data_IF_497384372495
#
_entry.id   IF_497384372495
#
_cell.length_a   1.000
_cell.length_b   1.000
_cell.length_c   1.000
_cell.angle_alpha   90.00
_cell.angle_beta   90.00
_cell.angle_gamma   90.00
#
_symmetry.space_group_name_H-M   'P 1'
#
loop_
_entity.id
_entity.type
_entity.pdbx_description
1 polymer ?
#
# COMPACT_ATOMS: atom_id res chain seq x y z
N UNK A 1 17.41 29.94 31.47
CA UNK A 1 17.59 28.87 31.60
C UNK A 1 16.53 27.70 32.58
N UNK A 2 15.74 28.89 33.30
CA UNK A 2 13.81 28.04 33.45
C UNK A 2 13.08 27.88 32.40
N UNK A 3 13.00 29.00 31.25
CA UNK A 3 12.03 28.27 30.50
C UNK A 3 13.01 26.88 29.12
N UNK A 4 14.12 26.99 29.15
CA UNK A 4 14.66 25.95 28.23
C UNK A 4 14.65 24.78 29.68
N UNK A 5 14.33 24.30 30.75
CA UNK A 5 14.75 23.16 31.25
C UNK A 5 13.14 22.80 31.41
N UNK A 6 11.95 24.34 31.40
CA UNK A 6 10.74 23.58 31.25
C UNK A 6 10.41 23.16 29.82
N UNK A 7 10.97 23.50 28.74
CA UNK A 7 10.91 23.19 27.38
C UNK A 7 11.42 21.68 27.57
N UNK A 8 12.36 21.12 27.93
CA UNK A 8 13.18 20.05 27.76
C UNK A 8 12.55 18.96 29.12
N UNK A 9 11.60 19.70 29.99
CA UNK A 9 11.13 18.88 30.49
C UNK A 9 9.25 18.74 29.52
N UNK A 10 8.68 19.64 28.88
CA UNK A 10 7.54 19.08 28.29
C UNK A 10 8.07 18.19 27.26
N UNK A 11 9.22 18.45 26.32
CA UNK A 11 9.57 17.32 25.31
C UNK A 11 9.71 16.30 25.71
N UNK A 12 10.71 15.69 26.84
CA UNK A 12 10.90 14.84 27.76
C UNK A 12 9.65 14.01 28.09
N UNK A 13 8.61 14.36 28.50
CA UNK A 13 7.01 14.18 28.88
C UNK A 13 6.62 13.82 27.54
N UNK A 14 6.94 14.60 26.31
CA UNK A 14 5.60 13.75 25.28
C UNK A 14 6.78 12.45 24.88
N UNK A 15 8.02 13.29 24.88
CA UNK A 15 8.61 11.81 23.88
C UNK A 15 8.67 10.35 24.85
N UNK A 16 8.57 10.68 26.35
CA UNK A 16 8.25 9.43 27.27
C UNK A 16 6.93 9.06 26.82
N UNK A 17 6.22 9.54 26.51
CA UNK A 17 4.22 9.60 26.83
C UNK A 17 4.25 8.93 25.59
N UNK A 18 4.75 9.15 24.31
CA UNK A 18 4.87 8.84 22.91
C UNK A 18 5.63 7.34 23.00
N UNK A 19 6.38 6.64 23.73
CA UNK A 19 7.14 5.73 23.90
C UNK A 19 6.40 4.52 24.59
N UNK A 20 5.84 5.21 25.76
CA UNK A 20 4.85 4.28 26.43
C UNK A 20 3.37 4.01 26.15
N UNK A 21 2.73 4.42 24.72
CA UNK A 21 1.30 4.17 24.42
C UNK A 21 2.06 2.63 23.44
N UNK A 22 0.47 2.10 23.55
CA UNK A 22 0.83 0.80 22.86
C UNK A 22 0.90 0.73 21.34
N UNK A 23 1.40 0.10 20.72
CA UNK A 23 2.68 0.34 19.52
C UNK A 23 2.69 -1.29 18.93
N UNK A 24 2.43 -1.62 17.43
CA UNK A 24 3.03 -2.06 16.82
C UNK A 24 4.20 -2.09 16.18
N UNK A 25 4.65 -1.10 16.35
CA UNK A 25 6.21 -0.84 15.98
C UNK A 25 7.45 -1.31 16.91
N UNK A 26 8.48 -1.38 16.27
CA UNK A 26 9.45 -1.19 17.25
C UNK A 26 9.74 0.23 17.66
N UNK A 27 11.02 0.43 18.87
CA UNK A 27 10.94 2.07 19.93
C UNK A 27 12.02 2.31 18.26
N UNK A 28 12.65 2.28 17.99
CA UNK A 28 13.52 2.69 16.58
C UNK A 28 12.31 3.67 15.68
N UNK A 29 11.37 2.76 15.32
CA UNK A 29 10.69 3.20 14.38
C UNK A 29 9.89 4.59 14.36
N UNK A 30 9.21 4.37 16.26
CA UNK A 30 8.46 5.50 16.99
C UNK A 30 9.23 6.48 17.12
N UNK A 31 10.86 6.39 17.54
CA UNK A 31 11.49 7.24 18.12
C UNK A 31 11.52 8.22 16.60
N UNK A 32 11.88 7.75 15.81
CA UNK A 32 12.04 8.29 13.94
C UNK A 32 10.94 9.29 13.73
N UNK A 33 9.28 8.37 14.18
CA UNK A 33 8.54 9.09 13.30
C UNK A 33 7.96 9.85 14.67
N UNK A 34 7.70 9.99 15.95
CA UNK A 34 8.05 11.49 16.98
C UNK A 34 8.58 12.04 16.62
N UNK A 35 10.38 12.01 16.08
CA UNK A 35 11.08 12.89 15.48
C UNK A 35 10.40 14.14 14.82
N UNK A 36 9.86 12.86 13.68
CA UNK A 36 9.03 13.60 12.25
C UNK A 36 7.58 14.71 12.80
N UNK A 37 7.10 13.95 13.48
CA UNK A 37 5.71 15.05 13.67
C UNK A 37 6.25 16.09 14.85
N UNK A 38 7.32 16.04 15.10
CA UNK A 38 7.65 16.70 16.39
C UNK A 38 8.16 18.24 15.86
N UNK A 39 8.64 17.99 14.63
CA UNK A 39 9.09 19.21 13.92
C UNK A 39 10.74 19.17 13.40
N UNK A 40 11.35 17.69 13.62
CA UNK A 40 12.46 17.20 13.08
C UNK A 40 12.37 16.08 11.63
N UNK A 41 11.30 16.70 10.96
CA UNK A 41 11.09 15.81 9.85
C UNK A 41 11.84 16.29 8.71
N UNK A 42 12.72 17.46 8.52
CA UNK A 42 13.97 17.62 8.09
C UNK A 42 15.36 17.13 8.18
N UNK A 43 15.49 17.13 9.50
CA UNK A 43 16.72 15.89 9.92
C UNK A 43 16.27 14.50 9.70
N UNK A 44 15.27 14.07 10.14
CA UNK A 44 14.80 12.96 9.38
C UNK A 44 15.47 12.32 7.67
N UNK A 45 14.69 12.91 7.35
CA UNK A 45 14.77 13.05 5.95
C UNK A 45 15.97 13.29 5.16
N UNK A 46 16.78 14.24 5.66
CA UNK A 46 18.49 14.52 5.64
C UNK A 46 19.14 13.01 5.40
N UNK A 47 18.89 12.61 6.85
CA UNK A 47 19.41 10.86 7.28
C UNK A 47 19.25 10.11 6.30
N UNK A 48 18.20 9.71 5.93
CA UNK A 48 17.30 8.47 5.15
C UNK A 48 18.17 8.97 3.85
N UNK A 49 17.97 10.59 3.56
CA UNK A 49 18.08 10.81 1.85
C UNK A 49 19.74 10.26 2.05
N UNK A 50 20.82 10.30 2.61
CA UNK A 50 22.11 10.18 3.02
C UNK A 50 22.75 8.53 3.06
N UNK A 51 21.44 8.18 3.64
CA UNK A 51 21.26 6.32 3.89
C UNK A 51 20.70 5.74 2.80
N UNK A 52 20.14 5.93 2.06
CA UNK A 52 19.32 5.96 0.89
C UNK A 52 20.54 6.36 -0.38
N UNK A 53 21.28 7.67 -0.65
CA UNK A 53 21.81 7.71 -1.67
C UNK A 53 23.01 6.81 -1.31
N UNK A 54 23.38 6.43 -0.47
CA UNK A 54 25.00 5.90 -0.21
C UNK A 54 24.19 3.94 -0.39
N UNK A 55 23.26 3.84 -0.21
CA UNK A 55 22.85 2.49 -0.40
C UNK A 55 22.10 2.10 -1.68
N UNK A 56 21.72 3.62 -2.56
CA UNK A 56 21.03 2.79 -3.82
C UNK A 56 21.42 1.93 -4.38
N UNK A 57 21.11 0.99 -4.97
CA UNK A 57 21.04 -0.32 -6.22
C UNK A 57 22.36 0.82 -7.48
N UNK A 58 23.26 -0.24 -7.85
CA UNK A 58 23.83 0.78 -8.95
C UNK A 58 23.19 0.24 -9.93
N UNK A 59 23.26 0.77 -11.55
CA UNK A 59 22.20 0.67 -12.29
C UNK A 59 22.81 -0.43 -13.18
N UNK A 60 22.45 -1.20 -13.91
CA UNK A 60 23.20 -2.74 -14.28
C UNK A 60 23.61 -3.93 -13.40
N UNK A 61 23.08 -3.63 -12.10
CA UNK A 61 23.58 -4.68 -11.25
C UNK A 61 23.29 -6.04 -11.54
N UNK A 62 23.81 -7.05 -11.34
CA UNK A 62 24.04 -8.31 -11.43
C UNK A 62 22.56 -9.18 -11.74
N UNK A 63 22.22 -9.65 -13.09
CA UNK A 63 20.77 -10.14 -13.46
C UNK A 63 20.43 -11.47 -12.55
N UNK A 64 18.95 -11.09 -11.89
CA UNK A 64 18.38 -12.31 -11.15
C UNK A 64 18.28 -13.69 -12.37
N UNK A 65 18.47 -15.06 -11.39
CA UNK A 65 18.75 -16.18 -12.24
C UNK A 65 17.34 -16.74 -12.10
N UNK A 66 16.54 -16.16 -11.03
CA UNK A 66 15.44 -16.65 -10.79
C UNK A 66 14.03 -15.80 -9.90
N UNK A 67 13.20 -15.77 -9.92
CA UNK A 67 12.56 -15.03 -9.08
C UNK A 67 11.55 -15.69 -7.97
N UNK A 68 11.30 -14.90 -6.97
CA UNK A 68 10.24 -15.26 -5.94
C UNK A 68 9.40 -16.02 -6.10
N UNK A 69 8.85 -17.28 -5.66
CA UNK A 69 7.41 -18.06 -5.80
C UNK A 69 6.45 -17.61 -5.33
N UNK A 70 5.45 -16.83 -5.83
CA UNK A 70 4.01 -16.27 -5.22
C UNK A 70 2.94 -17.11 -5.59
N UNK A 71 1.78 -17.28 -4.48
CA UNK A 71 0.71 -17.38 -4.81
C UNK A 71 0.80 -18.78 -4.47
N UNK A 72 0.09 -19.69 -4.51
CA UNK A 72 -0.71 -21.61 -3.65
C UNK A 72 -0.02 -22.33 -5.16
N UNK A 73 0.88 -23.29 -4.95
CA UNK A 73 0.42 -24.24 -5.79
C UNK A 73 -0.54 -25.12 -6.17
N UNK A 74 -1.96 -25.61 -7.20
CA UNK A 74 -2.70 -26.10 -7.32
C UNK A 74 -4.45 -25.07 -6.91
N UNK A 75 -4.28 -23.77 -7.18
CA UNK A 75 -5.11 -23.13 -6.85
C UNK A 75 -6.07 -22.99 -8.18
N UNK A 76 -7.11 -24.23 -8.40
CA UNK A 76 -8.34 -24.38 -9.24
C UNK A 76 -7.96 -23.46 -10.49
N UNK A 77 -8.02 -24.45 -11.75
CA UNK A 77 -8.20 -23.98 -12.97
C UNK A 77 -9.45 -24.27 -13.63
N UNK A 78 -10.64 -23.38 -13.05
CA UNK A 78 -11.97 -22.89 -13.73
C UNK A 78 -12.06 -21.97 -14.19
N UNK A 79 -12.56 -21.93 -16.07
CA UNK A 79 -12.52 -20.87 -16.70
C UNK A 79 -13.35 -19.07 -16.35
N UNK A 80 -12.68 -19.19 -15.16
CA UNK A 80 -12.69 -17.72 -14.27
C UNK A 80 -11.45 -16.77 -15.17
N UNK A 81 -11.98 -15.85 -15.73
CA UNK A 81 -11.43 -14.49 -16.17
C UNK A 81 -10.08 -14.67 -15.31
N UNK A 82 -8.82 -14.45 -15.76
CA UNK A 82 -7.55 -13.88 -15.53
C UNK A 82 -7.03 -12.70 -16.08
N UNK A 83 -6.54 -11.47 -15.55
CA UNK A 83 -5.37 -10.96 -16.09
C UNK A 83 -4.62 -11.27 -16.99
N UNK A 84 -4.56 -11.30 -18.74
CA UNK A 84 -3.02 -11.56 -18.93
C UNK A 84 -1.63 -11.48 -18.32
N UNK A 85 -0.68 -12.00 -18.65
CA UNK A 85 0.79 -12.38 -18.22
C UNK A 85 1.19 -10.94 -18.56
N UNK A 86 1.79 -10.61 -17.19
CA UNK A 86 2.19 -8.99 -17.20
C UNK A 86 3.82 -9.18 -18.42
N UNK A 87 3.54 -8.25 -19.14
CA UNK A 87 4.64 -8.53 -20.56
C UNK A 87 6.33 -8.34 -19.43
N UNK A 88 7.35 -8.49 -19.44
CA UNK A 88 8.55 -8.32 -18.74
C UNK A 88 8.97 -7.29 -19.69
N UNK A 89 9.37 -6.53 -19.03
CA UNK A 89 10.78 -5.32 -20.32
C UNK A 89 12.44 -5.73 -20.19
N UNK A 90 12.50 -7.14 -19.73
CA UNK A 90 13.84 -7.60 -19.83
C UNK A 90 13.57 -8.73 -20.41
N UNK A 91 14.35 -8.95 -21.11
CA UNK A 91 14.35 -9.89 -22.61
C UNK A 91 15.64 -11.29 -22.06
N UNK A 92 16.20 -12.54 -22.14
CA UNK A 92 14.79 -13.18 -21.95
C UNK A 92 13.87 -13.46 -21.03
N UNK A 93 12.71 -13.46 -20.46
CA UNK A 93 12.07 -13.55 -19.29
C UNK A 93 12.50 -14.36 -18.56
N UNK A 94 12.58 -14.37 -17.16
CA UNK A 94 12.78 -15.85 -16.28
C UNK A 94 11.51 -16.60 -16.00
N UNK A 95 11.51 -17.96 -15.69
CA UNK A 95 10.65 -18.79 -15.42
C UNK A 95 9.21 -18.17 -14.60
N UNK A 96 7.86 -18.40 -15.33
CA UNK A 96 7.20 -17.73 -14.12
C UNK A 96 7.18 -16.48 -14.34
N UNK A 97 8.03 -15.45 -14.77
CA UNK A 97 7.95 -13.73 -14.47
C UNK A 97 6.40 -13.56 -15.55
N UNK A 98 5.79 -12.54 -14.74
CA UNK A 98 4.72 -11.99 -15.26
C UNK A 98 3.38 -12.74 -15.22
N UNK A 99 3.54 -14.39 -14.97
CA UNK A 99 2.64 -15.07 -14.77
C UNK A 99 1.39 -15.06 -13.45
N UNK A 100 0.50 -14.67 -13.75
CA UNK A 100 -0.85 -14.61 -12.46
C UNK A 100 -1.12 -16.00 -11.68
N UNK A 101 -0.40 -16.09 -10.43
CA UNK A 101 -0.52 -17.43 -9.61
C UNK A 101 -2.04 -16.80 -8.95
N UNK A 102 -2.99 -18.29 -8.51
CA UNK A 102 -3.65 -18.36 -7.65
C UNK A 102 -3.09 -18.39 -5.81
N UNK A 103 -3.82 -17.46 -5.00
CA UNK A 103 -3.95 -17.72 -3.65
C UNK A 103 -4.82 -18.05 -2.99
N UNK A 104 -5.12 -18.62 -1.82
CA UNK A 104 -6.50 -19.29 -1.60
C UNK A 104 -7.28 -18.48 -1.05
N UNK A 105 -8.46 -18.54 -0.47
CA UNK A 105 -9.12 -19.68 -0.57
C UNK A 105 -10.24 -19.59 -1.83
N UNK A 106 -10.55 -20.56 -2.83
CA UNK A 106 -11.43 -20.67 -3.71
C UNK A 106 -12.85 -20.02 -3.10
N UNK A 107 -12.71 -19.37 -4.31
CA UNK A 107 -14.42 -18.44 -4.39
C UNK A 107 -15.26 -18.64 -5.94
N UNK A 108 -16.23 -19.32 -5.54
CA UNK A 108 -17.09 -20.01 -6.77
C UNK A 108 -16.01 -20.44 -8.07
N UNK A 109 -15.22 -21.18 -7.58
CA UNK A 109 -14.34 -22.44 -8.29
C UNK A 109 -13.37 -21.62 -8.82
N UNK A 110 -12.61 -20.27 -8.28
CA UNK A 110 -11.68 -19.64 -8.65
C UNK A 110 -10.97 -18.51 -7.61
N UNK A 111 -9.74 -18.47 -7.57
CA UNK A 111 -9.24 -17.49 -6.67
C UNK A 111 -9.30 -16.35 -6.89
N UNK A 112 -10.12 -15.63 -5.69
CA UNK A 112 -10.45 -14.55 -6.06
C UNK A 112 -8.94 -13.24 -6.02
N UNK A 113 -8.10 -13.38 -5.13
CA UNK A 113 -6.87 -12.82 -5.30
C UNK A 113 -5.85 -13.58 -6.25
N UNK A 114 -5.28 -13.14 -7.18
CA UNK A 114 -4.27 -13.70 -7.70
C UNK A 114 -2.68 -12.76 -7.85
N UNK A 115 -1.36 -13.34 -7.80
CA UNK A 115 -0.57 -12.58 -7.29
C UNK A 115 0.45 -13.12 -8.52
N UNK A 116 1.34 -11.87 -8.70
CA UNK A 116 3.04 -12.32 -9.81
C UNK A 116 3.81 -11.38 -9.08
N UNK A 117 5.19 -11.85 -10.50
CA UNK A 117 6.29 -11.08 -9.65
C UNK A 117 6.91 -10.94 -11.27
N UNK A 118 7.65 -9.52 -11.07
CA UNK A 118 8.72 -9.73 -12.30
C UNK A 118 9.61 -9.02 -12.13
N UNK A 119 10.48 -8.44 -13.23
CA UNK A 119 11.61 -7.21 -12.76
C UNK A 119 10.89 -6.00 -13.80
N UNK A 120 11.04 -4.75 -12.95
CA UNK A 120 9.97 -3.46 -13.53
C UNK A 120 10.68 -3.11 -14.54
N UNK A 121 12.64 -2.86 -14.49
CA UNK A 121 13.31 -1.85 -14.79
C UNK A 121 14.47 -2.17 -15.32
N UNK A 122 14.57 -2.56 -17.10
CA UNK A 122 15.79 -2.91 -17.70
C UNK A 122 16.74 -2.81 -17.10
N UNK A 123 17.40 -1.00 -16.18
CA UNK A 123 18.30 -0.39 -16.16
C UNK A 123 18.98 -0.86 -14.48
N UNK A 124 18.04 -1.92 -13.65
CA UNK A 124 17.66 -2.44 -12.59
C UNK A 124 17.44 -3.97 -12.99
N UNK A 125 18.12 -4.75 -13.21
CA UNK A 125 17.67 -6.25 -13.89
C UNK A 125 17.48 -7.33 -12.03
N UNK A 126 18.20 -6.51 -10.97
CA UNK A 126 18.03 -7.04 -9.87
C UNK A 126 16.58 -6.80 -9.37
N UNK A 127 16.36 -5.86 -9.28
CA UNK A 127 14.96 -5.39 -9.11
C UNK A 127 13.48 -6.61 -9.19
N UNK A 128 12.69 -6.83 -8.17
CA UNK A 128 11.34 -6.91 -8.33
C UNK A 128 10.40 -6.99 -8.16
N UNK A 129 9.14 -6.23 -9.15
CA UNK A 129 8.11 -5.79 -8.88
C UNK A 129 7.05 -7.33 -8.13
N UNK A 130 5.93 -7.14 -7.18
CA UNK A 130 5.02 -8.14 -6.56
C UNK A 130 3.31 -7.35 -7.34
N UNK A 131 3.11 -7.90 -7.82
CA UNK A 131 1.80 -7.46 -7.72
C UNK A 131 0.63 -8.60 -8.00
N UNK A 132 -0.76 -8.17 -7.38
CA UNK A 132 -1.77 -8.03 -6.88
C UNK A 132 -3.00 -8.14 -7.55
N UNK A 133 -3.68 -8.94 -8.07
CA UNK A 133 -5.21 -8.31 -9.29
C UNK A 133 -6.22 -9.25 -7.96
N UNK A 134 -7.32 -8.48 -7.82
CA UNK A 134 -8.64 -8.44 -6.84
C UNK A 134 -9.41 -8.34 -7.27
N UNK A 135 -10.37 -9.56 -7.47
CA UNK A 135 -11.63 -9.43 -8.61
C UNK A 135 -12.42 -9.38 -7.41
N UNK A 136 -13.33 -8.08 -8.35
CA UNK A 136 -14.02 -7.22 -7.82
C UNK A 136 -15.37 -8.16 -8.25
N UNK A 137 -15.42 -9.19 -8.74
CA UNK A 137 -17.15 -10.12 -8.58
C UNK A 137 -16.96 -11.33 -7.40
N UNK A 138 -16.00 -11.48 -7.00
CA UNK A 138 -15.25 -12.18 -6.15
C UNK A 138 -15.11 -11.61 -4.59
N UNK A 139 -14.56 -10.39 -3.99
CA UNK A 139 -14.22 -9.62 -3.38
C UNK A 139 -14.74 -8.29 -3.51
N UNK A 140 -14.55 -8.01 -1.64
CA UNK A 140 -14.90 -6.69 -1.70
C UNK A 140 -13.52 -6.04 -0.74
N UNK A 141 -13.38 -4.97 -0.30
CA UNK A 141 -12.19 -4.34 0.39
C UNK A 141 -12.99 -3.39 1.54
N UNK A 142 -12.78 -3.29 2.80
CA UNK A 142 -12.77 -2.30 3.61
C UNK A 142 -11.58 -1.94 4.18
N UNK A 143 -11.76 -0.32 4.33
CA UNK A 143 -10.70 0.79 4.47
C UNK A 143 -10.91 0.56 6.77
N UNK A 144 -9.83 0.11 6.82
CA UNK A 144 -9.67 0.04 8.28
C UNK A 144 -9.46 1.26 9.31
N UNK A 145 -9.74 2.00 9.96
CA UNK A 145 -8.62 2.66 10.37
C UNK A 145 -7.26 2.26 11.70
N UNK A 146 -6.39 2.64 11.65
CA UNK A 146 -5.42 2.14 12.72
C UNK A 146 -5.60 2.67 14.29
N UNK A 147 -4.52 2.67 14.76
CA UNK A 147 -4.92 2.90 16.36
C UNK A 147 -4.82 4.70 16.47
N UNK A 148 -3.53 5.27 15.42
CA UNK A 148 -3.27 6.56 15.27
C UNK A 148 -3.89 7.45 14.42
N UNK A 149 -4.17 5.93 13.37
CA UNK A 149 -3.89 7.26 11.62
C UNK A 149 -5.07 6.34 11.48
N UNK A 150 -6.50 7.59 10.95
CA UNK A 150 -6.38 8.49 10.79
C UNK A 150 -6.47 9.00 12.61
N UNK A 151 -6.05 10.09 12.38
CA UNK A 151 -6.04 11.18 14.09
C UNK A 151 -7.68 10.92 14.31
N UNK A 152 -7.81 10.87 15.92
CA UNK A 152 -9.22 10.52 16.35
C UNK A 152 -10.08 9.36 16.06
N UNK A 153 -9.14 8.67 15.25
CA UNK A 153 -9.94 6.91 15.37
C UNK A 153 -10.05 6.34 16.32
N UNK A 154 -10.32 6.89 17.75
CA UNK A 154 -10.67 6.28 18.94
C UNK A 154 -10.72 5.14 19.29
N UNK A 155 -11.95 4.68 19.26
CA UNK A 155 -11.79 3.23 19.99
C UNK A 155 -11.07 2.17 19.00
N UNK A 156 -11.49 2.40 17.57
CA UNK A 156 -11.39 1.41 16.57
C UNK A 156 -9.83 0.03 16.77
N UNK A 157 -10.75 -0.98 16.39
CA UNK A 157 -9.51 -1.98 16.96
C UNK A 157 -8.28 -2.09 16.34
N UNK A 158 -8.54 -1.43 15.02
CA UNK A 158 -7.29 -1.37 14.19
C UNK A 158 -6.48 -2.86 14.00
N UNK A 159 -7.88 -3.54 13.52
CA UNK A 159 -7.37 -5.01 13.31
C UNK A 159 -7.91 -5.27 11.98
N UNK A 160 -8.30 -6.37 11.55
CA UNK A 160 -8.89 -7.39 11.39
C UNK A 160 -9.88 -7.93 12.07
N UNK A 161 -11.11 -7.62 11.89
CA UNK A 161 -12.28 -7.87 13.03
C UNK A 161 -12.30 -9.36 13.18
N UNK A 162 -12.21 -9.77 14.03
CA UNK A 162 -12.29 -11.79 14.32
C UNK A 162 -13.18 -12.30 13.78
N UNK A 163 -14.51 -11.91 13.83
CA UNK A 163 -15.62 -12.22 13.43
C UNK A 163 -15.53 -12.26 11.43
N UNK A 164 -15.06 -11.37 11.16
CA UNK A 164 -14.27 -11.13 9.27
C UNK A 164 -13.55 -12.19 8.78
N UNK A 165 -12.37 -12.87 10.05
CA UNK A 165 -11.34 -13.46 9.61
C UNK A 165 -11.86 -14.72 8.52
N UNK A 166 -13.00 -15.24 8.64
CA UNK A 166 -13.55 -16.67 8.12
C UNK A 166 -13.63 -15.98 6.82
N UNK A 167 -13.94 -14.66 6.08
CA UNK A 167 -13.90 -14.49 4.88
C UNK A 167 -12.24 -13.64 4.34
N UNK A 168 -11.61 -13.54 5.15
CA UNK A 168 -10.52 -12.90 4.85
C UNK A 168 -9.22 -13.62 3.75
N UNK A 169 -9.18 -12.71 2.46
CA UNK A 169 -8.50 -13.11 1.39
C UNK A 169 -7.07 -12.53 1.34
N UNK A 170 -7.12 -10.97 1.63
CA UNK A 170 -5.78 -10.29 1.76
C UNK A 170 -6.09 -9.41 2.53
N UNK A 171 -4.82 -8.27 3.16
CA UNK A 171 -4.79 -7.62 3.64
C UNK A 171 -3.57 -6.77 3.27
N UNK A 172 -4.04 -5.02 3.09
CA UNK A 172 -2.02 -4.35 2.21
C UNK A 172 -2.65 -3.03 3.20
N UNK A 173 -1.30 -2.44 3.10
CA UNK A 173 -1.08 -0.81 3.64
C UNK A 173 -1.64 -0.13 2.77
N UNK A 174 -2.17 1.25 3.86
CA UNK A 174 -2.68 2.42 2.87
C UNK A 174 -1.77 3.17 2.93
N UNK A 175 -2.20 4.63 2.19
CA UNK A 175 -1.02 5.84 2.31
C UNK A 175 -0.57 6.72 3.03
N UNK A 176 0.17 7.49 3.28
CA UNK A 176 0.73 8.37 3.66
C UNK A 176 -0.40 8.97 5.30
N UNK A 177 0.60 9.36 5.69
CA UNK A 177 -0.18 10.18 7.27
C UNK A 177 -0.61 11.38 6.47
N UNK A 178 -2.16 11.19 7.51
CA UNK A 178 -2.89 12.17 6.91
C UNK A 178 -2.15 13.63 6.90
N UNK A 179 -1.11 13.95 7.67
CA UNK A 179 -1.09 15.05 8.07
C UNK A 179 0.11 15.24 6.79
N UNK A 180 0.97 14.69 6.72
CA UNK A 180 1.76 14.31 5.52
C UNK A 180 1.45 14.70 4.01
N UNK A 181 -0.07 14.32 3.39
CA UNK A 181 -0.25 14.31 2.34
C UNK A 181 -1.08 15.53 2.07
N UNK A 182 -1.64 15.89 3.56
CA UNK A 182 -2.62 16.80 3.52
C UNK A 182 -4.48 15.76 3.09
N UNK A 183 -4.44 15.06 3.11
CA UNK A 183 -5.45 13.88 2.58
C UNK A 183 -6.95 13.67 3.25
N UNK A 184 -7.93 14.21 2.63
CA UNK A 184 -9.28 12.74 3.25
C UNK A 184 -9.00 11.19 3.67
N UNK A 185 -10.17 11.14 4.56
CA UNK A 185 -10.61 9.64 5.19
C UNK A 185 -11.53 10.16 5.81
N UNK A 186 -12.32 8.69 4.86
CA UNK A 186 -13.56 8.35 5.30
C UNK A 186 -14.09 6.70 5.09
N UNK A 187 -14.30 6.22 6.39
CA UNK A 187 -14.93 4.79 6.39
C UNK A 187 -15.59 4.93 7.61
N UNK A 188 -16.14 3.33 7.35
CA UNK A 188 -17.72 3.17 8.39
C UNK A 188 -18.86 4.28 8.42
N UNK A 189 -18.91 4.74 7.46
CA UNK A 189 -19.90 6.16 7.72
C UNK A 189 -19.44 7.44 8.19
N UNK A 190 -18.34 7.60 8.72
CA UNK A 190 -17.61 8.60 9.05
C UNK A 190 -16.11 9.29 8.70
N UNK A 191 -16.79 10.73 8.57
CA UNK A 191 -15.55 11.55 7.89
C UNK A 191 -14.57 12.17 9.02
N UNK A 192 -13.41 11.15 8.95
CA UNK A 192 -12.01 11.16 9.88
C UNK A 192 -11.48 12.17 9.50
N UNK A 193 -11.50 12.96 8.00
CA UNK A 193 -10.72 14.01 7.82
C UNK A 193 -11.70 13.98 6.46
N UNK A 194 -11.82 15.66 5.99
CA UNK A 194 -12.09 16.18 5.22
C UNK A 194 -11.78 15.41 3.82
N UNK A 195 -12.70 14.88 2.40
CA UNK A 195 -11.47 14.98 0.69
C UNK A 195 -11.90 16.31 0.33
N UNK A 196 -10.69 16.25 -0.59
CA UNK A 196 -10.01 17.22 -0.83
C UNK A 196 -10.47 17.71 -2.44
N UNK A 197 -10.89 18.41 -2.88
CA UNK A 197 -11.28 18.22 -4.55
C UNK A 197 -9.18 17.97 -5.37
N UNK A 198 -9.81 16.92 -6.52
CA UNK A 198 -7.88 17.22 -6.90
C UNK A 198 -7.67 15.73 -6.71
N UNK A 199 -7.96 15.62 -5.31
CA UNK A 199 -6.74 14.42 -5.08
C UNK A 199 -6.99 12.97 -5.03
N UNK A 200 -6.07 11.95 -5.79
CA UNK A 200 -6.37 10.79 -6.24
C UNK A 200 -7.21 9.55 -4.65
N UNK A 201 -8.31 9.33 -4.96
CA UNK A 201 -8.99 8.74 -3.88
C UNK A 201 -9.26 7.09 -4.16
N UNK A 202 -8.82 6.38 -3.57
CA UNK A 202 -9.50 4.98 -3.87
C UNK A 202 -10.28 4.77 -3.31
N UNK A 203 -11.74 4.36 -3.46
CA UNK A 203 -13.00 4.83 -3.31
C UNK A 203 -13.90 3.56 -3.20
N UNK A 204 -14.72 2.76 -2.58
CA UNK A 204 -15.96 2.00 -2.46
C UNK A 204 -17.02 2.64 -2.76
N UNK A 205 -18.13 2.51 -3.25
CA UNK A 205 -19.65 2.68 -2.85
C UNK A 205 -20.31 1.81 -2.44
N UNK A 206 -21.36 2.19 -2.27
CA UNK A 206 -22.19 0.82 -1.35
C UNK A 206 -22.75 -0.04 -1.84
N UNK A 207 -22.75 -0.06 -3.43
CA UNK A 207 -23.21 -0.77 -4.48
C UNK A 207 -22.03 -1.92 -4.30
N UNK A 208 -20.84 -1.97 -3.56
CA UNK A 208 -19.68 -2.61 -4.02
C UNK A 208 -18.80 -2.40 -5.22
N UNK A 209 -19.13 -1.52 -5.98
CA UNK A 209 -18.19 -0.81 -6.96
C UNK A 209 -17.05 -0.33 -6.49
N UNK A 210 -15.30 -0.03 -6.61
CA UNK A 210 -14.50 0.07 -6.07
C UNK A 210 -13.88 0.84 -7.49
N UNK A 211 -13.28 2.19 -7.35
CA UNK A 211 -12.45 2.63 -7.74
C UNK A 211 -11.37 3.50 -7.55
N UNK A 212 -10.38 3.65 -8.31
CA UNK A 212 -9.39 5.24 -7.90
C UNK A 212 -9.26 6.01 -8.93
N UNK A 213 -9.38 7.12 -8.63
CA UNK A 213 -10.06 8.94 -9.35
C UNK A 213 -9.97 9.84 -9.01
N UNK A 214 -9.82 10.80 -9.43
CA UNK A 214 -9.47 12.08 -9.14
C UNK A 214 -10.68 13.01 -8.22
N UNK A 215 -10.63 13.13 -6.81
CA UNK A 215 -11.81 13.24 -6.55
C UNK A 215 -12.66 14.86 -7.05
N UNK A 216 -13.48 14.75 -6.92
CA UNK A 216 -14.36 15.95 -7.73
C UNK A 216 -15.72 16.51 -6.84
N UNK A 217 -15.75 15.89 -5.81
CA UNK A 217 -17.08 15.76 -4.80
C UNK A 217 -16.72 16.85 -3.81
N UNK A 218 -17.57 17.31 -2.73
CA UNK A 218 -17.69 17.84 -1.56
C UNK A 218 -16.62 17.54 -0.13
N UNK A 219 -16.06 17.75 0.78
CA UNK A 219 -15.91 17.38 1.68
C UNK A 219 -16.15 16.19 2.71
N UNK A 220 -17.43 16.08 2.33
CA UNK A 220 -18.24 14.63 2.80
C UNK A 220 -18.57 14.11 1.43
N UNK A 221 -18.30 12.80 1.26
CA UNK A 221 -18.90 12.35 -0.26
C UNK A 221 -19.72 11.49 0.19
N UNK A 222 -20.57 11.75 0.98
CA UNK A 222 -22.57 11.47 1.29
C UNK A 222 -22.45 9.72 1.53
N UNK A 223 -23.66 9.57 1.67
CA UNK A 223 -23.98 8.13 2.68
C UNK A 223 -24.29 6.89 1.12
N UNK A 224 -23.73 6.96 -0.08
CA UNK A 224 -23.13 6.43 -1.10
C UNK A 224 -21.74 5.89 -1.21
N UNK A 225 -20.87 6.13 -0.12
CA UNK A 225 -19.38 5.90 0.09
C UNK A 225 -19.67 5.24 1.34
N UNK A 226 -18.97 3.78 0.82
CA UNK A 226 -18.71 2.88 1.53
C UNK A 226 -16.84 3.51 2.64
N UNK A 227 -16.22 3.58 2.05
CA UNK A 227 -14.45 4.21 2.36
C UNK A 227 -14.49 4.73 1.44
N UNK A 228 -14.08 6.17 1.55
CA UNK A 228 -12.90 6.98 0.57
C UNK A 228 -11.47 7.55 1.38
N UNK A 229 -10.41 6.92 0.57
CA UNK A 229 -8.87 7.22 1.07
C UNK A 229 -8.54 8.27 0.03
N UNK A 230 -8.01 9.31 0.13
CA UNK A 230 -7.21 10.21 -0.29
C UNK A 230 -5.34 9.93 -0.01
N UNK A 231 -5.00 10.56 -1.17
CA UNK A 231 -3.26 10.33 -1.00
C UNK A 231 -3.24 11.08 -2.05
N UNK A 232 -1.45 11.38 -2.40
CA UNK A 232 -1.28 12.08 -3.22
C UNK A 232 -2.38 12.08 -4.95
N UNK A 233 -1.92 12.84 -5.99
CA UNK A 233 -2.15 12.88 -7.19
C UNK A 233 -2.55 11.43 -7.93
N UNK A 234 -3.23 11.13 -8.48
CA UNK A 234 -2.79 9.79 -9.70
C UNK A 234 -1.66 10.35 -10.12
N UNK A 235 -1.54 8.92 -10.21
CA UNK A 235 0.15 8.31 -11.25
C UNK A 235 -0.19 8.10 -12.40
N UNK A 236 -1.23 7.17 -12.66
CA UNK A 236 -2.22 6.69 -13.84
C UNK A 236 -3.31 7.57 -13.96
N UNK A 237 -3.66 7.90 -15.46
CA UNK A 237 -5.18 8.13 -15.53
C UNK A 237 -5.23 7.80 -16.82
N UNK A 238 -6.40 7.13 -17.22
CA UNK A 238 -6.75 6.53 -18.86
C UNK A 238 -5.82 5.83 -19.41
N UNK A 239 -4.83 4.87 -18.53
CA UNK A 239 -4.04 4.02 -19.22
C UNK A 239 -2.78 4.45 -19.27
N UNK A 240 -2.68 6.06 -19.15
CA UNK A 240 -1.46 6.74 -19.34
C UNK A 240 -0.74 7.22 -18.56
N UNK A 241 0.59 7.62 -18.17
CA UNK A 241 1.32 7.98 -16.46
C UNK A 241 0.99 9.49 -16.72
N UNK A 242 0.68 10.03 -15.52
CA UNK A 242 0.21 11.48 -15.22
C UNK A 242 1.22 12.21 -16.06
N UNK A 243 1.25 12.95 -16.76
CA UNK A 243 2.46 14.17 -17.23
C UNK A 243 3.41 14.47 -16.40
N UNK A 244 2.63 14.85 -14.87
CA UNK A 244 3.37 15.76 -14.18
C UNK A 244 4.57 15.01 -13.49
N UNK A 245 4.17 13.77 -13.36
CA UNK A 245 5.43 12.67 -12.74
C UNK A 245 6.76 13.35 -12.79
N UNK A 246 7.33 13.47 -11.83
CA UNK A 246 8.40 13.89 -11.28
C UNK A 246 9.24 13.61 -10.20
N UNK A 247 10.58 14.00 -10.18
CA UNK A 247 11.36 13.79 -8.77
C UNK A 247 10.66 14.97 -7.87
N UNK A 248 9.68 15.43 -7.81
CA UNK A 248 9.15 16.71 -7.40
C UNK A 248 7.94 16.45 -5.75
N UNK A 249 8.09 17.13 -4.72
CA UNK A 249 7.42 16.81 -3.70
C UNK A 249 5.89 16.13 -3.39
N UNK A 250 5.50 16.46 -5.10
CA UNK A 250 4.48 16.09 -5.15
C UNK A 250 3.71 14.73 -5.11
N UNK A 251 5.06 13.87 -4.76
CA UNK A 251 5.26 12.24 -5.17
C UNK A 251 5.74 11.73 -3.61
N UNK A 252 5.59 12.84 -3.00
CA UNK A 252 6.40 12.26 -1.66
C UNK A 252 7.51 13.47 -0.96
N UNK A 253 7.07 14.10 0.08
CA UNK A 253 8.40 14.71 0.22
C UNK A 253 9.46 15.03 0.84
N UNK A 254 9.50 13.68 1.72
CA UNK A 254 9.98 13.22 2.79
C UNK A 254 11.85 13.10 2.14
N UNK A 255 11.76 12.45 1.04
CA UNK A 255 13.45 11.92 0.62
C UNK A 255 14.01 12.65 -0.70
N UNK A 256 13.00 13.32 -1.34
CA UNK A 256 13.48 13.54 -2.90
C UNK A 256 12.99 12.98 -3.85
N UNK A 257 12.09 12.59 -4.43
CA UNK A 257 11.62 11.55 -5.10
C UNK A 257 12.39 10.59 -6.15
N UNK A 258 13.84 11.86 -6.69
CA UNK A 258 15.04 10.48 -7.02
C UNK A 258 15.46 9.85 -6.63
N UNK A 259 15.72 9.63 -5.50
CA UNK A 259 15.72 8.53 -4.34
C UNK A 259 15.02 7.34 -4.27
N UNK A 260 15.33 6.12 -4.67
CA UNK A 260 14.90 4.86 -4.98
C UNK A 260 14.40 4.25 -3.43
N UNK A 261 13.42 3.91 -3.50
CA UNK A 261 12.75 3.43 -1.64
C UNK A 261 12.12 2.09 -2.34
N UNK A 262 11.15 1.82 -1.51
CA UNK A 262 10.26 1.27 -1.21
C UNK A 262 9.27 2.03 -1.56
N UNK A 263 8.12 1.48 -2.44
CA UNK A 263 7.08 2.20 -3.61
C UNK A 263 6.02 0.84 -3.09
N UNK A 264 5.07 1.95 -2.51
CA UNK A 264 3.94 0.73 -3.00
C UNK A 264 2.67 1.87 -3.77
N UNK A 265 1.49 0.76 -4.72
CA UNK A 265 0.32 1.81 -4.96
C UNK A 265 -0.69 0.75 -5.73
N UNK A 266 -2.02 1.26 -5.73
CA UNK A 266 -3.34 0.83 -5.97
C UNK A 266 -3.82 1.71 -7.12
N UNK A 267 -4.57 0.31 -7.85
CA UNK A 267 -5.29 0.59 -9.25
C UNK A 267 -6.25 0.34 -9.72
N UNK A 268 -6.92 0.64 -10.26
CA UNK A 268 -8.19 -0.43 -11.23
C UNK A 268 -7.46 -0.54 -12.70
N UNK A 269 -8.05 -1.75 -13.07
CA UNK A 269 -7.75 -2.03 -14.79
C UNK A 269 -9.14 -1.44 -15.26
N UNK A 270 -9.77 -2.20 -17.11
CA UNK A 270 -10.85 -1.47 -17.41
C UNK A 270 -11.74 -2.56 -16.84
N UNK A 271 -11.78 -3.48 -15.81
CA UNK A 271 -13.22 -3.97 -15.86
C UNK A 271 -13.56 -3.95 -14.51
N UNK A 272 -12.64 -2.84 -13.75
CA UNK A 272 -13.14 -2.63 -11.80
C UNK A 272 -12.74 -3.60 -11.25
N UNK A 273 -11.19 -4.32 -11.80
CA UNK A 273 -10.63 -5.07 -10.93
C UNK A 273 -9.77 -4.39 -9.87
N UNK A 274 -9.22 -4.79 -8.75
CA UNK A 274 -8.12 -4.07 -7.82
C UNK A 274 -7.35 -4.25 -7.92
N UNK A 275 -6.03 -3.47 -8.97
CA UNK A 275 -4.52 -3.98 -8.23
C UNK A 275 -3.82 -3.53 -7.49
N UNK A 276 -2.95 -4.05 -6.21
CA UNK A 276 -2.24 -3.50 -6.07
C UNK A 276 0.00 -3.92 -6.59
N UNK A 277 0.75 -2.84 -6.55
CA UNK A 277 1.91 -2.86 -6.54
C UNK A 277 2.81 -2.66 -5.69
N UNK A 278 3.81 -3.08 -5.35
CA UNK A 278 5.04 -2.83 -4.78
C UNK A 278 6.37 -3.46 -4.92
N UNK A 279 7.30 -2.60 -5.22
CA UNK A 279 8.76 -3.20 -5.71
C UNK A 279 9.54 -2.12 -3.96
N UNK A 280 10.89 -2.57 -4.17
CA UNK A 280 11.70 -2.07 -3.63
C UNK A 280 12.75 -1.05 -4.99
N UNK A 281 13.19 -0.37 -4.13
CA UNK A 281 14.25 0.80 -5.14
C UNK A 281 13.41 1.14 -6.11
N UNK A 282 12.29 1.78 -6.14
CA UNK A 282 11.52 2.52 -6.86
C UNK A 282 11.63 4.30 -6.76
N UNK A 283 10.91 4.98 -8.16
CA UNK A 283 10.44 6.15 -8.35
C UNK A 283 9.28 6.36 -8.18
N UNK A 284 8.62 7.52 -8.25
CA UNK A 284 7.24 7.43 -8.29
C UNK A 284 6.74 7.06 -9.48
N UNK A 285 7.71 7.33 -11.25
CA UNK A 285 7.24 7.13 -12.36
C UNK A 285 7.89 5.59 -12.52
N UNK A 286 8.51 4.42 -12.00
CA UNK A 286 9.00 3.27 -12.06
C UNK A 286 7.51 2.80 -11.39
N UNK A 287 7.01 3.27 -10.51
CA UNK A 287 5.87 2.80 -10.13
C UNK A 287 4.94 3.10 -10.55
N UNK A 288 4.61 3.87 -11.45
CA UNK A 288 3.15 4.16 -12.39
C UNK A 288 3.44 3.27 -13.50
N UNK A 289 4.54 3.16 -13.66
CA UNK A 289 5.01 1.90 -15.08
C UNK A 289 4.99 0.47 -14.73
N UNK A 290 4.84 -0.25 -13.74
CA UNK A 290 4.60 -0.89 -13.15
C UNK A 290 3.04 -1.22 -12.81
N UNK A 291 1.89 -0.22 -12.25
CA UNK A 291 0.99 -0.52 -12.61
C UNK A 291 0.21 -0.30 -13.83
N UNK A 292 0.65 0.78 -14.71
CA UNK A 292 0.48 0.69 -15.88
C UNK A 292 0.65 -0.71 -16.76
N UNK A 293 2.23 -1.61 -16.30
CA UNK A 293 2.14 -2.62 -17.43
C UNK A 293 1.11 -3.74 -16.81
N UNK A 294 0.75 -3.44 -15.40
CA UNK A 294 -0.46 -4.47 -14.98
C UNK A 294 -1.39 -4.35 -15.49
N UNK A 295 -1.86 -3.16 -15.94
CA UNK A 295 -3.50 -3.51 -16.69
C UNK A 295 -4.15 -2.17 -15.88
N UNK A 296 -3.68 -1.45 -15.21
CA UNK A 296 -4.06 0.05 -14.61
C UNK A 296 -4.30 0.70 -14.83
N UNK A 297 -6.07 1.38 -15.64
CA UNK A 297 -6.19 2.17 -15.98
C UNK A 297 -6.45 3.61 -15.15
N UNK A 298 -6.42 3.39 -13.80
CA UNK A 298 -6.35 5.04 -13.25
C UNK A 298 -5.80 4.41 -11.90
N UNK A 299 -4.74 4.80 -11.36
CA UNK A 299 -3.94 4.10 -10.27
C UNK A 299 -3.47 5.63 -9.41
N UNK A 300 -2.94 5.59 -8.13
CA UNK A 300 -2.85 6.40 -6.80
C UNK A 300 -1.43 5.33 -6.31
N UNK A 301 -0.50 6.07 -6.01
CA UNK A 301 0.64 6.19 -4.93
C UNK A 301 -0.06 5.42 -3.46
N UNK A 302 0.60 4.42 -2.56
CA UNK A 302 0.31 4.83 -1.81
C UNK A 302 1.35 4.75 -0.53
N UNK A 303 1.64 4.15 0.74
CA UNK A 303 3.17 4.36 1.84
C UNK A 303 3.90 4.08 0.55
N UNK A 304 4.80 4.53 0.83
CA UNK A 304 6.56 4.20 0.29
C UNK A 304 7.65 3.39 1.56
N UNK A 305 7.45 4.25 3.05
CA UNK A 305 8.25 3.97 4.23
C UNK A 305 8.36 1.84 3.90
N UNK A 306 9.31 1.25 4.08
CA UNK A 306 9.67 0.29 4.16
C UNK A 306 9.09 -0.72 5.34
N UNK A 307 8.85 0.16 6.24
CA UNK A 307 8.27 -0.35 7.64
C UNK A 307 7.00 -0.17 7.41
N UNK A 308 5.76 0.42 6.25
CA UNK A 308 4.86 0.20 6.25
C UNK A 308 4.42 -0.16 4.77
N UNK A 309 4.86 -0.36 4.36
CA UNK A 309 4.87 -1.48 2.83
C UNK A 309 4.39 -2.77 3.00
N UNK A 310 3.68 -2.94 2.40
CA UNK A 310 3.02 -4.76 3.21
C UNK A 310 1.96 -5.10 2.18
N UNK A 311 1.94 -6.12 1.53
CA UNK A 311 0.28 -6.94 0.91
C UNK A 311 0.97 -8.42 1.71
N UNK A 312 -0.26 -8.80 2.36
CA UNK A 312 -0.09 -10.33 2.69
C UNK A 312 -1.39 -10.89 2.50
N UNK A 313 -1.49 -12.19 1.99
CA UNK A 313 -2.31 -13.00 1.37
C UNK A 313 -3.00 -14.35 2.13
N UNK A 314 -3.91 -14.83 2.15
CA UNK A 314 -3.99 -15.65 3.41
C UNK A 314 -4.77 -17.48 2.12
N UNK A 315 -3.69 -18.34 2.12
CA UNK A 315 -3.83 -19.39 1.79
C UNK A 315 -4.89 -20.41 2.30
N UNK A 316 -5.62 -19.81 3.36
CA UNK A 316 -6.39 -20.62 4.27
C UNK A 316 -8.10 -19.41 4.55
N UNK A 317 -9.26 -19.73 4.83
CA UNK A 317 -10.04 -19.44 5.49
C UNK A 317 -9.43 -19.39 6.93
N UNK A 318 -9.75 -18.14 7.34
CA UNK A 318 -9.67 -17.85 9.09
C UNK A 318 -8.12 -16.61 9.30
N UNK A 319 -8.06 -16.65 8.17
CA UNK A 319 -6.46 -15.80 7.77
C UNK A 319 -5.21 -16.71 8.09
N UNK A 320 -5.21 -17.91 7.70
CA UNK A 320 -4.65 -19.14 8.00
C UNK A 320 -3.49 -18.93 7.11
N UNK A 321 -2.69 -19.56 7.16
CA UNK A 321 -1.52 -19.59 6.07
C UNK A 321 -0.61 -18.08 5.41
N UNK A 322 -0.94 -17.55 6.16
CA UNK A 322 -0.48 -16.12 5.98
C UNK A 322 1.25 -15.85 4.87
N UNK A 323 1.11 -15.28 3.76
CA UNK A 323 2.04 -14.85 3.29
C UNK A 323 2.50 -13.60 2.86
N UNK A 324 3.42 -12.94 2.54
CA UNK A 324 3.73 -11.91 2.65
C UNK A 324 4.05 -12.27 0.50
N UNK A 325 3.19 -10.75 -0.09
CA UNK A 325 3.69 -10.88 -1.49
C UNK A 325 5.24 -10.84 -2.00
N UNK A 326 5.96 -10.05 -1.27
CA UNK A 326 6.98 -10.31 -1.49
C UNK A 326 7.98 -10.71 -0.18
N UNK A 327 8.55 -11.40 -0.24
CA UNK A 327 9.76 -11.77 0.80
C UNK A 327 10.72 -10.67 1.31
N UNK A 328 10.93 -9.78 0.59
CA UNK A 328 11.80 -8.20 1.39
C UNK A 328 10.78 -7.31 2.30
N UNK A 329 9.34 -7.90 2.17
CA UNK A 329 8.63 -6.51 2.95
C UNK A 329 8.97 -6.90 4.20
N UNK A 330 9.40 -5.81 5.37
CA UNK A 330 9.99 -6.04 6.68
C UNK A 330 8.89 -6.48 7.46
N UNK A 331 7.67 -6.44 7.37
CA UNK A 331 6.46 -6.65 8.49
C UNK A 331 6.01 -8.29 8.27
N UNK A 332 5.87 -8.76 9.24
CA UNK A 332 5.13 -10.21 9.80
C UNK A 332 3.83 -10.42 8.23
N UNK A 333 3.03 -11.03 8.07
CA UNK A 333 2.12 -11.31 7.27
C UNK A 333 0.93 -11.82 7.93
N UNK A 334 1.08 -11.52 9.29
CA UNK A 334 -0.13 -11.50 10.64
C UNK A 334 -0.05 -10.30 10.75
N UNK A 335 0.82 -9.32 10.35
CA UNK A 335 0.58 -8.08 10.64
C UNK A 335 -0.92 -7.00 10.78
N UNK A 336 -1.76 -7.44 10.24
CA UNK A 336 -3.22 -6.69 10.81
C UNK A 336 -3.93 -7.83 10.94
N UNK A 337 -3.94 -8.93 11.84
CA UNK A 337 -4.21 -9.70 12.10
C UNK A 337 -4.26 -9.32 13.86
N UNK A 338 -3.54 -8.25 13.98
CA UNK A 338 -3.43 -7.70 15.08
C UNK A 338 -3.42 -6.02 15.44
N UNK A 339 -3.57 -5.51 16.04
CA UNK A 339 -3.87 -3.86 15.73
C UNK A 339 -2.63 -2.93 15.75
N UNK A 340 -2.77 -2.64 14.04
CA UNK A 340 -2.16 -1.95 13.73
C UNK A 340 -1.65 -0.26 14.23
N UNK A 341 -0.82 0.56 14.08
CA UNK A 341 -0.68 1.81 14.50
C UNK A 341 -1.14 2.69 13.46
N UNK A 342 -0.86 1.89 11.76
CA UNK A 342 -1.45 2.94 10.44
C UNK A 342 -2.64 1.86 10.07
N UNK A 343 -3.74 3.00 9.10
CA UNK A 343 -4.30 2.55 8.72
C UNK A 343 -4.40 1.52 7.37
N UNK A 344 -5.08 0.64 7.51
CA UNK A 344 -4.61 -0.67 6.17
C UNK A 344 -6.39 -1.10 5.56
N UNK A 345 -6.29 -1.79 4.61
CA UNK A 345 -7.12 -2.22 3.72
C UNK A 345 -7.24 -4.36 4.09
N UNK A 346 -7.72 -4.48 3.70
CA UNK A 346 -8.57 -6.05 4.01
C UNK A 346 -9.73 -6.32 2.97
N UNK A 347 -9.56 -7.10 2.17
CA UNK A 347 -10.01 -8.35 1.41
C UNK A 347 -10.84 -9.30 1.39
N UNK A 348 -12.12 -9.18 1.31
CA UNK A 348 -12.58 -10.59 1.70
C UNK A 348 -13.74 -10.90 0.69
N UNK A 349 -13.73 -11.67 1.31
CA UNK A 349 -15.37 -12.98 0.05
C UNK A 349 -16.32 -12.16 -0.54
N UNK A 350 -16.42 -11.95 -1.24
CA UNK A 350 -18.05 -11.40 -1.69
C UNK A 350 -18.97 -12.53 -1.85
N UNK A 351 -19.73 -12.25 -1.09
CA UNK A 351 -21.27 -12.98 -1.08
C UNK A 351 -22.24 -12.70 -2.62
N UNK A 352 -22.33 -14.14 -2.98
CA UNK A 352 -22.98 -13.43 -4.70
C UNK A 352 -24.74 -12.98 -4.04
#
# INVERSE_FOLDING_TARGET
MLTCLLLSFVVGVSFASAMMRPSNVGFGVRAVEWLRDNGAAWLVSDVERFYYSLNAPSKGGPPLKSLPAVGIEGAGANAAYRPPPIRSPIYPPLPEEGVWHGTGPLVRGAPPVLVTTFRPDPSYPQMVAGVAWIDASRAWLQLYPGRYEPPNSGTAAAEVPAQLRARLLATFNSGFKLEDAGAGFVAFGHVYSPLRDGQATFIRYRDGVADVRAWSGGPDPGPNVEFARQNLPLIVQGGRLNPELSDGPQWGATLGNAIRVWRSGVGVDARGDVLYAAADNQTATSLALILQRAGAVRAMELDINSAWVTFNFYGGFGGLAPAKLLPGMDRDATRYLTPDDRDFFAVYVRNG
#
